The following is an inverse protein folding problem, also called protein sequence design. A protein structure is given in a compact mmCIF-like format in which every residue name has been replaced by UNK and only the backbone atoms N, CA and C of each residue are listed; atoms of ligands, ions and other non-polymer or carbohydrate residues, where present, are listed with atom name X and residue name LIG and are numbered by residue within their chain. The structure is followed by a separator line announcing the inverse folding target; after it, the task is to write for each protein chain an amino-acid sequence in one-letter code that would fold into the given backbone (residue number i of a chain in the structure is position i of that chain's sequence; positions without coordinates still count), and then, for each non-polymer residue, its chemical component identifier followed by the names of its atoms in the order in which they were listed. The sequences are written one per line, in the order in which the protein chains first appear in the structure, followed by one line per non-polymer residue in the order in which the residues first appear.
data_IF_904747169439
#
_entry.id   IF_904747169439
#
_cell.length_a   1.000
_cell.length_b   1.000
_cell.length_c   1.000
_cell.angle_alpha   90.00
_cell.angle_beta   90.00
_cell.angle_gamma   90.00
#
_symmetry.space_group_name_H-M   'P 1'
#
loop_
_entity.id
_entity.type
_entity.pdbx_description
1 polymer ?
#
# COMPACT_ATOMS: atom_id res chain seq x y z
N UNK A 1 -20.15 7.87 0.84
CA UNK A 1 -21.98 7.72 0.47
C UNK A 1 -22.33 7.19 1.85
N UNK A 2 -22.00 6.23 2.76
CA UNK A 2 -22.80 6.26 4.05
C UNK A 2 -22.93 7.73 4.65
N UNK A 3 -21.50 8.25 4.62
CA UNK A 3 -21.79 9.14 5.42
C UNK A 3 -22.79 10.29 5.39
N UNK A 4 -23.05 10.74 3.93
CA UNK A 4 -23.80 11.47 3.67
C UNK A 4 -25.77 11.45 4.08
N UNK A 5 -25.67 9.54 3.65
CA UNK A 5 -27.27 9.64 4.01
C UNK A 5 -27.10 9.70 5.51
N UNK A 6 -26.40 9.60 6.49
CA UNK A 6 -26.82 9.68 8.18
C UNK A 6 -26.67 11.12 8.26
N UNK A 7 -25.83 11.88 7.54
CA UNK A 7 -26.13 13.49 7.78
C UNK A 7 -27.66 13.74 7.37
N UNK A 8 -28.18 13.48 5.93
CA UNK A 8 -29.46 14.00 5.62
C UNK A 8 -30.70 12.93 6.85
N UNK A 9 -30.45 11.86 7.11
CA UNK A 9 -31.40 11.56 7.98
C UNK A 9 -31.10 12.02 9.71
N UNK A 10 -30.02 12.50 9.97
CA UNK A 10 -30.16 13.50 11.31
C UNK A 10 -30.61 15.11 10.73
N UNK A 11 -31.13 15.10 9.59
CA UNK A 11 -31.32 16.68 9.74
C UNK A 11 -30.43 17.43 9.41
N UNK A 12 -29.09 17.53 9.42
CA UNK A 12 -27.94 18.05 9.55
C UNK A 12 -27.60 18.65 8.21
N UNK A 13 -28.06 18.21 7.25
CA UNK A 13 -27.67 18.79 5.52
C UNK A 13 -29.48 18.31 4.76
N UNK A 14 -29.70 19.13 3.76
CA UNK A 14 -31.15 19.30 3.35
C UNK A 14 -31.05 18.72 2.10
N UNK A 15 -29.93 18.05 1.56
CA UNK A 15 -30.34 17.03 -0.12
C UNK A 15 -28.75 16.26 0.12
N UNK A 16 -29.07 15.02 -0.54
CA UNK A 16 -27.72 14.58 -1.24
C UNK A 16 -27.35 14.57 -2.13
N UNK A 17 -28.25 15.76 -3.22
CA UNK A 17 -27.90 16.21 -4.01
C UNK A 17 -26.85 17.32 -4.24
N UNK A 18 -25.51 17.54 -4.54
CA UNK A 18 -24.37 18.02 -4.49
C UNK A 18 -24.75 19.77 -5.15
N UNK A 19 -25.89 19.44 -6.25
CA UNK A 19 -26.03 20.65 -6.41
C UNK A 19 -26.57 21.90 -5.56
N UNK A 20 -27.18 21.40 -4.29
CA UNK A 20 -28.46 21.96 -3.49
C UNK A 20 -27.36 22.51 -2.39
N UNK A 21 -26.01 22.05 -2.15
CA UNK A 21 -25.09 21.98 -0.60
C UNK A 21 -24.70 23.61 -1.15
N UNK A 22 -24.70 24.53 -0.07
CA UNK A 22 -24.25 25.70 0.82
C UNK A 22 -23.08 25.35 1.48
N UNK A 23 -22.19 26.08 1.75
CA UNK A 23 -21.40 26.14 2.64
C UNK A 23 -21.74 25.87 4.48
N UNK A 24 -22.86 26.09 4.66
CA UNK A 24 -23.36 25.11 5.75
C UNK A 24 -23.46 24.05 5.95
N UNK A 25 -24.17 23.35 4.98
CA UNK A 25 -24.44 22.01 4.74
C UNK A 25 -22.20 21.21 4.33
N UNK A 26 -21.64 21.96 3.62
CA UNK A 26 -20.09 21.80 3.74
C UNK A 26 -19.36 21.43 5.03
N UNK A 27 -19.71 22.59 6.15
CA UNK A 27 -19.18 22.76 7.50
C UNK A 27 -19.77 21.47 8.16
N UNK A 28 -21.21 21.21 7.91
CA UNK A 28 -21.11 20.24 8.77
C UNK A 28 -20.74 18.84 8.98
N UNK A 29 -20.83 18.32 7.08
CA UNK A 29 -20.01 17.03 6.53
C UNK A 29 -18.75 17.22 6.97
N UNK A 30 -17.98 18.29 7.32
CA UNK A 30 -16.86 18.59 7.63
C UNK A 30 -16.17 18.17 9.07
N UNK A 31 -17.14 18.85 9.72
CA UNK A 31 -17.24 18.56 11.56
C UNK A 31 -17.51 17.10 11.65
N UNK A 32 -18.42 16.62 10.96
CA UNK A 32 -18.94 15.00 10.99
C UNK A 32 -17.50 13.89 10.71
N UNK A 33 -17.03 14.28 9.51
CA UNK A 33 -15.76 13.38 9.16
C UNK A 33 -14.57 13.90 9.92
N UNK A 34 -14.36 14.97 11.05
CA UNK A 34 -13.30 15.01 11.55
C UNK A 34 -13.88 14.39 13.11
N UNK A 35 -14.59 13.48 13.18
CA UNK A 35 -15.53 12.63 14.26
C UNK A 35 -14.75 10.92 13.88
N UNK A 36 -14.93 11.04 12.85
CA UNK A 36 -14.31 9.61 12.21
C UNK A 36 -13.30 9.60 11.28
N UNK A 37 -12.45 10.21 11.22
CA UNK A 37 -11.09 10.10 10.48
C UNK A 37 -9.73 10.84 10.74
N UNK A 38 -8.84 10.53 10.56
CA UNK A 38 -7.48 10.95 11.15
C UNK A 38 -7.57 12.78 10.28
N UNK A 39 -6.24 13.47 10.71
CA UNK A 39 -6.61 14.55 9.86
C UNK A 39 -5.54 14.71 9.00
N UNK A 40 -4.75 13.47 8.51
CA UNK A 40 -4.35 12.82 7.13
C UNK A 40 -5.66 12.58 6.00
N UNK A 41 -6.84 11.82 6.52
CA UNK A 41 -7.61 11.39 5.48
C UNK A 41 -8.79 12.71 5.20
N UNK A 42 -8.43 13.15 6.22
CA UNK A 42 -9.53 14.70 6.35
C UNK A 42 -9.43 15.55 5.27
N UNK A 43 -8.03 15.73 4.71
CA UNK A 43 -7.48 16.10 3.56
C UNK A 43 -8.00 15.68 2.19
N UNK A 44 -8.21 14.36 2.26
CA UNK A 44 -8.56 13.63 1.30
C UNK A 44 -10.12 13.30 0.90
N UNK A 45 -10.97 13.70 1.88
CA UNK A 45 -12.05 13.51 2.21
C UNK A 45 -12.46 14.68 2.12
N UNK A 46 -11.56 16.37 2.09
CA UNK A 46 -12.11 17.21 1.80
C UNK A 46 -11.52 17.82 0.44
N UNK A 47 -10.60 17.28 -0.58
CA UNK A 47 -10.45 17.31 -1.83
C UNK A 47 -11.30 16.43 -2.77
N UNK A 48 -11.80 15.46 -2.01
CA UNK A 48 -12.63 14.58 -2.80
C UNK A 48 -14.10 15.01 -2.78
N UNK A 49 -14.74 15.45 -1.86
CA UNK A 49 -15.82 16.74 -2.04
C UNK A 49 -15.55 18.35 -2.96
N UNK A 50 -14.58 18.92 -2.76
CA UNK A 50 -14.45 19.65 -3.86
C UNK A 50 -14.29 19.39 -4.69
N UNK A 51 -13.63 18.10 -5.42
CA UNK A 51 -13.92 17.86 -6.59
C UNK A 51 -15.09 17.62 -6.96
N UNK A 52 -15.78 16.77 -6.41
CA UNK A 52 -17.11 16.98 -6.72
C UNK A 52 -18.26 17.94 -6.98
N UNK A 53 -18.02 18.78 -6.03
CA UNK A 53 -18.74 20.18 -5.75
C UNK A 53 -18.61 21.06 -7.12
N UNK A 54 -16.85 20.73 -7.54
CA UNK A 54 -16.17 21.89 -8.50
C UNK A 54 -17.24 21.02 -10.09
N UNK A 55 -16.75 19.65 -10.08
CA UNK A 55 -17.48 19.52 -11.21
C UNK A 55 -18.79 19.63 -11.55
N UNK A 56 -19.66 20.37 -10.63
CA UNK A 56 -21.15 20.87 -11.33
C UNK A 56 -21.39 22.35 -10.97
N UNK A 57 -19.94 23.13 -10.93
CA UNK A 57 -19.52 24.91 -10.65
C UNK A 57 -20.26 24.93 -9.21
N UNK A 58 -20.05 24.08 -8.42
CA UNK A 58 -20.67 24.76 -6.86
C UNK A 58 -19.14 24.76 -5.97
N UNK A 59 -18.87 26.25 -5.93
CA UNK A 59 -17.62 26.66 -5.28
C UNK A 59 -17.82 26.54 -3.59
N UNK A 60 -18.66 25.54 -3.22
CA UNK A 60 -19.30 26.03 -1.89
C UNK A 60 -17.98 25.17 -0.77
N UNK A 61 -17.53 24.58 -0.79
CA UNK A 61 -16.17 23.50 -0.06
C UNK A 61 -14.92 25.25 0.04
N UNK A 62 -14.67 26.09 -1.23
CA UNK A 62 -13.69 26.55 -1.01
C UNK A 62 -14.24 27.83 -0.37
N UNK A 63 -15.34 28.50 -0.87
CA UNK A 63 -16.19 29.19 0.63
C UNK A 63 -16.19 29.19 1.68
N UNK A 64 -16.85 27.98 1.89
CA UNK A 64 -16.70 27.70 3.32
C UNK A 64 -15.39 27.71 4.32
N UNK A 65 -13.99 26.81 3.93
CA UNK A 65 -13.08 27.07 4.00
C UNK A 65 -12.24 28.10 3.67
N UNK A 66 -12.49 29.58 3.37
CA UNK A 66 -12.51 30.96 3.49
C UNK A 66 -13.31 31.52 4.66
N UNK A 67 -14.31 31.28 4.46
CA UNK A 67 -15.10 32.05 5.86
C UNK A 67 -14.86 31.42 7.16
N UNK A 68 -14.39 30.10 7.35
CA UNK A 68 -13.76 29.49 8.21
C UNK A 68 -12.41 28.51 8.07
N UNK A 69 -11.69 29.44 8.30
CA UNK A 69 -10.41 28.71 8.07
C UNK A 69 -9.85 27.63 9.32
N UNK A 70 -10.45 27.94 10.28
CA UNK A 70 -10.29 26.28 11.38
C UNK A 70 -10.71 24.70 11.65
N UNK A 71 -11.33 25.21 10.03
CA UNK A 71 -11.92 23.62 9.52
C UNK A 71 -10.79 23.14 8.81
N UNK A 72 -10.06 24.02 7.99
CA UNK A 72 -8.83 23.45 7.21
C UNK A 72 -8.05 22.29 8.13
N UNK A 73 -7.93 21.14 7.94
CA UNK A 73 -7.13 20.38 8.24
C UNK A 73 -5.62 20.59 8.78
N UNK A 74 -4.89 20.92 10.13
CA UNK A 74 -3.85 21.51 9.96
C UNK A 74 -3.14 19.72 10.99
N UNK A 75 -2.27 19.25 9.96
CA UNK A 75 -1.36 18.17 10.15
C UNK A 75 -0.45 18.53 11.51
N UNK A 76 -0.66 17.80 12.84
CA UNK A 76 0.15 18.58 13.84
C UNK A 76 1.03 16.80 13.96
N UNK A 77 2.49 17.35 13.64
CA UNK A 77 3.40 16.19 14.01
C UNK A 77 4.27 15.96 12.43
N UNK A 78 5.12 14.75 12.78
CA UNK A 78 5.97 15.00 11.72
C UNK A 78 5.34 13.27 11.25
N UNK A 79 5.16 13.79 9.50
CA UNK A 79 4.81 13.07 8.82
C UNK A 79 5.89 11.71 8.37
N UNK A 80 7.38 11.77 9.04
CA UNK A 80 7.93 10.53 8.23
C UNK A 80 7.76 9.51 9.63
N UNK A 81 7.60 8.24 9.22
CA UNK A 81 7.58 6.90 10.15
C UNK A 81 9.35 7.42 10.80
N UNK A 82 9.49 6.42 11.52
CA UNK A 82 10.90 5.53 11.89
C UNK A 82 11.39 4.59 10.94
N UNK A 83 12.67 5.08 10.83
CA UNK A 83 13.06 3.74 9.68
C UNK A 83 13.25 2.54 10.64
N UNK A 84 13.40 1.61 10.05
CA UNK A 84 13.75 0.30 11.05
C UNK A 84 14.85 0.69 11.76
N UNK A 85 15.26 0.13 12.75
CA UNK A 85 16.56 0.05 13.88
C UNK A 85 17.39 -0.93 13.52
N UNK A 86 18.79 -0.93 13.06
CA UNK A 86 19.56 -2.07 12.99
C UNK A 86 19.26 -3.36 14.22
N UNK A 87 18.53 -3.01 15.51
CA UNK A 87 17.84 -3.84 16.70
C UNK A 87 17.06 -4.69 16.33
N UNK A 88 15.85 -4.10 15.47
CA UNK A 88 15.34 -4.78 14.71
C UNK A 88 15.25 -5.70 13.61
N UNK A 89 16.27 -5.31 12.45
CA UNK A 89 16.87 -5.83 11.24
C UNK A 89 17.86 -7.19 11.57
N UNK A 90 19.10 -6.70 12.62
CA UNK A 90 19.55 -8.06 13.05
C UNK A 90 18.95 -9.46 13.11
N UNK A 91 17.98 -9.56 14.10
CA UNK A 91 17.11 -10.68 14.52
C UNK A 91 16.58 -11.15 13.32
N UNK A 92 15.92 -10.67 11.93
CA UNK A 92 15.72 -10.65 11.23
C UNK A 92 16.38 -11.48 9.90
N UNK A 93 17.59 -10.51 9.98
CA UNK A 93 18.64 -11.35 9.26
C UNK A 93 18.98 -12.47 9.63
N UNK A 94 19.44 -13.19 11.35
CA UNK A 94 19.69 -13.95 11.74
C UNK A 94 18.97 -15.38 11.33
N UNK A 95 17.61 -14.67 11.70
CA UNK A 95 16.57 -16.14 11.24
C UNK A 95 16.53 -16.39 9.54
N UNK A 96 16.89 -15.41 8.92
CA UNK A 96 16.87 -16.29 7.52
C UNK A 96 17.92 -16.39 7.31
N UNK A 97 19.26 -16.54 8.36
CA UNK A 97 20.26 -17.70 7.55
C UNK A 97 19.75 -18.70 8.05
N UNK A 98 19.04 -19.25 9.33
CA UNK A 98 19.04 -20.31 10.01
C UNK A 98 17.79 -20.83 9.86
N UNK A 99 16.69 -20.43 9.25
CA UNK A 99 15.53 -20.81 8.81
C UNK A 99 15.33 -22.64 8.05
N UNK A 100 14.71 -23.56 8.99
CA UNK A 100 14.38 -24.59 8.03
C UNK A 100 13.82 -24.85 6.84
N UNK A 101 14.78 -25.17 6.02
CA UNK A 101 14.77 -25.76 4.80
C UNK A 101 13.27 -26.27 4.22
N UNK A 102 12.91 -26.74 5.31
CA UNK A 102 11.23 -28.15 4.90
C UNK A 102 10.54 -27.17 5.08
N UNK A 103 10.39 -25.78 5.68
CA UNK A 103 8.99 -24.58 6.02
C UNK A 103 9.14 -24.43 4.72
N UNK A 104 8.89 -24.60 3.86
CA UNK A 104 8.88 -24.18 2.14
C UNK A 104 7.98 -22.21 2.63
N UNK A 105 7.20 -22.46 3.87
CA UNK A 105 6.06 -20.99 3.71
C UNK A 105 7.29 -20.09 4.96
N UNK A 106 7.82 -20.20 5.85
CA UNK A 106 8.35 -19.52 6.32
C UNK A 106 9.66 -18.95 5.22
N UNK A 107 10.28 -19.67 4.52
CA UNK A 107 11.48 -19.46 3.51
C UNK A 107 11.13 -18.79 2.70
N UNK A 108 9.62 -18.42 2.40
CA UNK A 108 8.91 -17.64 1.36
C UNK A 108 8.98 -16.19 1.73
N UNK A 109 8.23 -16.33 3.23
CA UNK A 109 8.15 -15.49 3.91
C UNK A 109 9.23 -14.46 4.21
N UNK A 110 10.70 -15.53 4.56
CA UNK A 110 11.71 -14.16 4.90
C UNK A 110 12.63 -13.99 3.36
N UNK A 111 12.35 -14.75 2.25
CA UNK A 111 13.02 -14.21 1.27
C UNK A 111 12.12 -12.98 0.77
N UNK A 112 11.04 -12.84 0.81
CA UNK A 112 9.85 -11.85 0.42
C UNK A 112 10.47 -10.68 1.08
N UNK A 113 10.74 -10.83 2.27
CA UNK A 113 10.74 -9.18 3.97
C UNK A 113 12.43 -8.98 3.47
N UNK A 114 13.43 -10.08 3.50
CA UNK A 114 14.58 -9.53 3.33
C UNK A 114 14.94 -8.65 1.65
N UNK A 115 14.11 -9.07 0.74
CA UNK A 115 13.81 -8.37 -0.82
C UNK A 115 13.08 -6.95 -0.40
N UNK A 116 12.04 -6.71 0.28
CA UNK A 116 11.46 -5.73 0.66
C UNK A 116 12.68 -4.59 1.06
N UNK A 117 13.20 -4.78 2.10
CA UNK A 117 14.30 -4.08 3.37
C UNK A 117 15.42 -3.71 2.02
N UNK A 118 15.73 -4.37 1.48
CA UNK A 118 17.07 -4.55 0.89
C UNK A 118 17.23 -3.69 -0.51
N UNK A 119 15.99 -3.60 -0.70
CA UNK A 119 15.76 -3.19 -1.87
C UNK A 119 14.98 -2.02 -2.54
N UNK A 120 14.54 -1.44 -1.03
CA UNK A 120 13.36 -0.55 -1.01
C UNK A 120 12.12 -0.86 -1.97
N UNK A 121 11.57 -1.59 -2.40
CA UNK A 121 10.25 -2.18 -2.90
C UNK A 121 9.27 -1.94 -2.41
N UNK A 122 8.40 -1.37 -3.44
CA UNK A 122 6.60 -1.25 -3.09
C UNK A 122 6.11 -2.87 -2.60
N UNK A 123 5.29 -2.73 -1.95
CA UNK A 123 4.09 -3.71 -2.18
C UNK A 123 3.95 -4.14 -3.42
N UNK A 124 3.18 -3.23 -4.10
CA UNK A 124 2.80 -3.43 -5.55
C UNK A 124 3.86 -3.98 -6.53
N UNK A 125 5.40 -3.60 -6.48
CA UNK A 125 6.40 -3.70 -7.17
C UNK A 125 6.82 -5.20 -6.73
N UNK A 126 7.36 -5.76 -5.54
CA UNK A 126 7.51 -6.92 -5.33
C UNK A 126 6.66 -7.91 -5.49
N UNK A 127 5.55 -7.82 -5.08
CA UNK A 127 4.23 -8.79 -5.73
C UNK A 127 3.74 -8.48 -7.12
N UNK A 128 3.96 -8.18 -7.62
CA UNK A 128 3.82 -7.99 -9.69
C UNK A 128 5.24 -8.82 -10.08
N UNK A 129 5.59 -9.01 -9.27
CA UNK A 129 7.76 -9.47 -9.79
C UNK A 129 7.38 -11.08 -10.35
N UNK A 130 7.77 -10.89 -11.24
CA UNK A 130 7.96 -12.63 -12.11
C UNK A 130 9.73 -12.87 -11.62
N UNK A 131 10.07 -14.52 -11.62
CA UNK A 131 11.19 -14.76 -10.93
C UNK A 131 12.35 -14.59 -12.21
N UNK A 132 12.15 -14.42 -13.87
CA UNK A 132 13.09 -13.75 -14.30
C UNK A 132 13.67 -12.76 -14.36
N UNK A 133 12.85 -11.49 -13.46
CA UNK A 133 13.11 -9.74 -13.01
C UNK A 133 14.00 -9.78 -11.71
N UNK A 134 14.55 -11.58 -11.21
CA UNK A 134 15.82 -11.64 -10.00
C UNK A 134 16.83 -12.08 -10.83
N UNK A 135 17.96 -11.47 -11.22
CA UNK A 135 18.91 -12.21 -12.35
C UNK A 135 19.94 -12.23 -10.41
N UNK A 136 20.31 -13.43 -10.57
CA UNK A 136 21.45 -14.68 -9.38
C UNK A 136 22.47 -14.62 -9.95
N UNK A 137 22.78 -13.93 -11.23
CA UNK A 137 24.08 -14.40 -11.55
C UNK A 137 24.94 -12.62 -11.15
N UNK A 138 24.06 -11.43 -11.82
CA UNK A 138 24.65 -10.19 -11.80
C UNK A 138 24.15 -10.09 -10.54
N UNK A 139 23.05 -10.35 -9.26
CA UNK A 139 22.44 -9.87 -8.36
C UNK A 139 21.98 -8.77 -8.20
N UNK A 140 21.06 -8.36 -9.45
CA UNK A 140 20.45 -7.33 -10.00
C UNK A 140 18.84 -7.65 -9.86
N UNK A 141 17.98 -6.56 -9.42
CA UNK A 141 16.36 -7.24 -9.89
C UNK A 141 15.53 -6.06 -10.64
N UNK A 142 14.82 -6.55 -11.62
CA UNK A 142 14.13 -5.60 -12.30
C UNK A 142 13.11 -5.52 -12.27
N UNK A 143 12.84 -3.89 -11.63
CA UNK A 143 11.18 -3.34 -11.36
C UNK A 143 10.43 -2.92 -12.38
N UNK A 144 9.72 -3.75 -12.83
CA UNK A 144 9.09 -3.52 -14.09
C UNK A 144 7.68 -2.80 -13.95
N UNK A 145 7.13 -3.22 -13.30
CA UNK A 145 5.95 -2.93 -12.39
C UNK A 145 5.68 -1.97 -11.27
N UNK A 146 6.55 -0.45 -11.68
CA UNK A 146 6.55 0.56 -10.46
C UNK A 146 4.97 0.92 -10.11
N UNK A 147 5.45 1.91 -8.99
CA UNK A 147 4.23 2.72 -8.38
C UNK A 147 4.21 4.07 -9.92
N UNK A 148 2.93 3.94 -9.83
CA UNK A 148 2.95 5.29 -11.16
C UNK A 148 3.13 4.88 -11.92
N UNK A 149 2.94 3.45 -12.90
CA UNK A 149 3.18 3.28 -14.16
C UNK A 149 2.27 3.77 -14.84
N UNK A 150 2.06 3.86 -16.17
CA UNK A 150 1.56 4.71 -16.74
C UNK A 150 1.65 6.30 -16.82
N UNK A 151 2.01 6.50 -15.65
CA UNK A 151 2.12 8.40 -14.93
C UNK A 151 4.04 8.73 -15.31
N UNK A 152 4.00 8.94 -13.83
CA UNK A 152 5.77 9.36 -13.39
C UNK A 152 6.69 8.63 -12.65
N UNK A 153 6.01 7.02 -12.78
CA UNK A 153 6.84 5.71 -12.32
C UNK A 153 7.47 5.23 -13.86
N UNK A 154 8.77 5.50 -13.52
CA UNK A 154 9.42 4.59 -14.57
C UNK A 154 10.05 3.35 -14.09
N UNK A 155 10.35 2.06 -14.98
CA UNK A 155 11.01 0.93 -14.59
C UNK A 155 12.32 0.81 -14.00
N UNK A 156 12.69 0.33 -13.68
CA UNK A 156 14.13 0.16 -12.50
C UNK A 156 14.99 -0.43 -12.58
N UNK A 157 16.48 -0.91 -12.48
CA UNK A 157 17.12 -1.80 -11.89
C UNK A 157 17.39 -1.58 -10.66
N UNK A 158 17.51 -2.57 -9.60
CA UNK A 158 18.47 -2.25 -8.17
C UNK A 158 19.41 -3.12 -8.25
N UNK A 159 20.78 -3.41 -7.16
CA UNK A 159 21.39 -4.20 -6.95
C UNK A 159 20.49 -5.30 -5.44
N UNK A 160 20.91 -6.29 -5.69
CA UNK A 160 20.08 -7.42 -4.97
C UNK A 160 21.25 -7.30 -3.53
N UNK A 161 21.01 -7.06 -1.78
CA UNK A 161 22.45 -6.62 -1.02
C UNK A 161 22.74 -8.18 -0.62
N UNK A 162 23.76 -8.09 -0.46
CA UNK A 162 24.58 -9.34 0.07
C UNK A 162 23.66 -10.42 0.95
N UNK A 163 22.88 -9.46 1.83
CA UNK A 163 22.20 -10.34 3.09
C UNK A 163 20.81 -10.93 2.57
N UNK A 164 20.73 -10.70 1.21
CA UNK A 164 19.06 -11.43 0.46
C UNK A 164 19.34 -12.64 -0.18
N UNK A 165 21.11 -12.66 -0.26
CA UNK A 165 20.97 -13.67 -2.13
C UNK A 165 21.08 -15.17 -1.32
N UNK A 166 21.51 -15.67 0.01
CA UNK A 166 21.64 -16.65 0.56
C UNK A 166 20.26 -17.38 0.69
N UNK A 167 19.00 -16.50 1.03
CA UNK A 167 17.70 -16.60 1.62
C UNK A 167 16.87 -16.51 0.56
N UNK A 168 17.23 -16.05 -0.70
CA UNK A 168 16.44 -15.41 -2.23
C UNK A 168 16.63 -17.41 -2.76
N UNK A 169 18.79 -17.48 -2.98
CA UNK A 169 18.85 -18.61 -3.49
C UNK A 169 18.11 -19.80 -2.84
N UNK A 170 18.07 -20.13 -1.32
CA UNK A 170 16.96 -21.41 -0.99
C UNK A 170 16.04 -21.24 -1.51
N UNK A 171 15.06 -20.05 -1.24
CA UNK A 171 13.57 -19.64 -1.51
C UNK A 171 13.58 -20.39 -2.80
N UNK A 172 14.35 -19.91 -4.14
CA UNK A 172 14.06 -19.90 -5.46
C UNK A 172 14.37 -21.55 -5.95
N UNK A 173 15.18 -22.16 -5.70
CA UNK A 173 15.26 -24.07 -5.70
C UNK A 173 13.75 -24.55 -4.73
N UNK A 174 13.02 -24.48 -3.27
CA UNK A 174 12.20 -24.58 -3.14
C UNK A 174 10.69 -24.26 -3.91
N UNK A 175 10.81 -22.81 -4.12
CA UNK A 175 9.72 -22.21 -5.21
C UNK A 175 9.71 -23.37 -6.49
N UNK A 176 10.66 -23.63 -7.15
CA UNK A 176 10.18 -24.42 -8.38
C UNK A 176 10.02 -25.83 -7.83
N UNK A 177 10.18 -26.67 -6.60
CA UNK A 177 9.74 -28.27 -5.59
C UNK A 177 7.88 -27.53 -5.59
N UNK A 178 7.81 -26.60 -5.23
CA UNK A 178 6.56 -26.20 -4.60
C UNK A 178 5.85 -26.33 -5.72
N UNK A 179 6.11 -25.41 -6.64
CA UNK A 179 5.52 -25.18 -8.29
C UNK A 179 4.99 -27.18 -8.37
N UNK A 180 5.95 -27.69 -8.71
CA UNK A 180 5.90 -28.93 -8.84
C UNK A 180 4.81 -29.54 -8.02
N UNK A 181 5.12 -29.58 -7.32
CA UNK A 181 4.59 -30.74 -5.91
C UNK A 181 3.18 -30.10 -5.90
N UNK A 182 2.31 -28.44 -6.38
CA UNK A 182 1.29 -28.15 -6.46
C UNK A 182 0.74 -28.07 -7.98
N UNK A 183 1.75 -29.23 -8.85
CA UNK A 183 1.01 -28.77 -10.17
C UNK A 183 0.35 -27.30 -10.92
N UNK A 184 1.47 -26.31 -10.52
CA UNK A 184 1.01 -25.20 -10.75
C UNK A 184 2.27 -24.56 -11.70
N UNK A 185 1.92 -23.94 -12.83
CA UNK A 185 2.73 -23.57 -13.62
C UNK A 185 2.74 -21.74 -13.40
N UNK A 186 3.58 -21.15 -13.19
CA UNK A 186 3.70 -19.71 -12.48
C UNK A 186 4.69 -19.01 -13.02
N UNK A 187 4.65 -17.32 -13.66
CA UNK A 187 6.13 -16.86 -13.49
C UNK A 187 6.51 -15.89 -12.34
N UNK A 188 5.27 -15.55 -11.29
CA UNK A 188 5.56 -14.74 -10.15
C UNK A 188 6.45 -15.35 -9.57
N UNK A 189 7.28 -14.11 -9.20
CA UNK A 189 8.68 -14.72 -8.29
C UNK A 189 7.92 -14.85 -6.79
N UNK A 190 6.64 -14.51 -6.21
CA UNK A 190 6.33 -15.12 -4.93
C UNK A 190 4.82 -15.72 -5.55
N UNK A 191 4.55 -16.98 -5.42
CA UNK A 191 3.79 -17.77 -6.49
C UNK A 191 2.24 -17.92 -5.06
N UNK A 192 0.75 -17.88 -5.11
CA UNK A 192 0.24 -18.14 -4.47
C UNK A 192 -0.87 -19.26 -4.51
N UNK A 193 -1.44 -20.36 -4.25
CA UNK A 193 -2.31 -21.08 -4.15
C UNK A 193 -3.64 -20.61 -4.43
N UNK A 194 -3.84 -19.82 -3.76
CA UNK A 194 -5.42 -19.04 -3.28
C UNK A 194 -5.52 -17.80 -3.88
N UNK A 195 -4.76 -17.47 -4.34
CA UNK A 195 -4.89 -15.96 -4.87
C UNK A 195 -5.63 -16.19 -6.20
N UNK A 196 -6.50 -15.29 -6.92
CA UNK A 196 -6.79 -15.38 -8.13
C UNK A 196 -5.99 -15.32 -9.60
N UNK A 197 -5.00 -14.62 -8.77
CA UNK A 197 -3.89 -13.92 -9.78
C UNK A 197 -3.16 -14.33 -9.59
N UNK A 198 -3.13 -15.81 -8.86
CA UNK A 198 -1.33 -16.74 -8.58
C UNK A 198 -0.42 -15.98 -7.63
N UNK A 199 -0.38 -15.24 -7.22
CA UNK A 199 0.29 -14.03 -6.07
C UNK A 199 0.40 -13.83 -5.26
N UNK A 200 1.22 -13.87 -4.28
CA UNK A 200 1.18 -14.02 -2.60
C UNK A 200 0.74 -12.68 -2.14
N UNK A 201 -0.25 -12.47 -1.61
CA UNK A 201 -0.61 -11.51 -0.39
C UNK A 201 0.07 -11.87 1.03
N UNK A 202 0.56 -10.77 1.16
CA UNK A 202 1.07 -10.64 2.71
C UNK A 202 0.03 -10.31 3.50
N UNK A 203 -0.90 -10.08 3.14
CA UNK A 203 -2.33 -10.02 4.24
C UNK A 203 -2.93 -10.83 4.77
N UNK A 204 -2.58 -11.73 5.02
CA UNK A 204 -2.73 -12.65 6.45
C UNK A 204 -1.00 -13.19 7.24
N UNK A 205 -0.79 -12.35 7.98
CA UNK A 205 0.44 -12.91 9.17
C UNK A 205 -0.38 -12.48 10.13
N UNK A 206 -1.80 -12.82 10.36
CA UNK A 206 -2.63 -13.36 11.41
C UNK A 206 -2.81 -14.65 11.96
N UNK A 207 -2.53 -15.62 12.72
CA UNK A 207 -2.69 -16.63 13.42
C UNK A 207 -2.03 -16.21 14.57
#
# INVERSE_FOLDING_TARGET
MRSFQFLVKEGKIKSMSPKNWSEAEVREYILYCKTLVSAADMVHEINALRQLLLFIDNPAVDLCLAHNPMLKPKFKGTRRKESMSDALYDPILERSRNIDPGDFHRVRAYALVMMAITTGTRNKEIRLANVEDADTTMWTFDIIHVKGEGTYGLPRTVPLHPDVREILSLYLILRKKWLVDNNLNSHALFPSKTARTGIFLATRFAG
#
